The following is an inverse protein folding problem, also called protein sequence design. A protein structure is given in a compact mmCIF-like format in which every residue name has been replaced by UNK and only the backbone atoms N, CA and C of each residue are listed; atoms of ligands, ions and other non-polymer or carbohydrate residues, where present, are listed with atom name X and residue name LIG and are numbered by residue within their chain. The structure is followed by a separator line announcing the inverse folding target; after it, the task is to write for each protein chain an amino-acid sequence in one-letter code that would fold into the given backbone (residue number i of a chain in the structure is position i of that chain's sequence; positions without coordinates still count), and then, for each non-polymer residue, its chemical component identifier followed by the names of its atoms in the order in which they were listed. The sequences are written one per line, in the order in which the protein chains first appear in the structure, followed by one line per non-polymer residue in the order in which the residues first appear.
data_IF_882269448397
#
_entry.id   IF_882269448397
#
_cell.length_a   1.000
_cell.length_b   1.000
_cell.length_c   1.000
_cell.angle_alpha   90.00
_cell.angle_beta   90.00
_cell.angle_gamma   90.00
#
_symmetry.space_group_name_H-M   'P 1'
#
loop_
_entity.id
_entity.type
_entity.pdbx_description
1 polymer ?
#
# COMPACT_ATOMS: atom_id res chain seq x y z
N UNK A 1 22.79 -1.63 10.24
CA UNK A 1 22.04 -0.55 9.62
C UNK A 1 22.40 1.10 10.60
N UNK A 2 23.73 1.97 9.85
CA UNK A 2 24.08 3.24 10.31
C UNK A 2 23.30 4.21 9.48
N UNK A 3 22.48 4.66 10.16
CA UNK A 3 21.63 5.89 9.66
C UNK A 3 22.69 7.03 9.27
N UNK A 4 23.29 7.48 8.41
CA UNK A 4 24.25 8.71 8.36
C UNK A 4 23.40 9.92 8.74
N UNK A 5 23.92 10.85 9.35
CA UNK A 5 23.49 12.13 9.55
C UNK A 5 23.25 13.11 8.43
N UNK A 6 21.84 14.01 8.43
CA UNK A 6 21.40 14.19 7.01
C UNK A 6 22.89 15.73 6.89
N UNK A 7 23.00 16.18 6.03
CA UNK A 7 24.41 17.12 5.22
C UNK A 7 23.17 18.58 5.76
N UNK A 8 23.89 19.25 5.81
CA UNK A 8 23.37 20.62 6.59
C UNK A 8 22.53 21.55 5.43
N UNK A 9 23.08 20.88 4.35
CA UNK A 9 22.66 22.54 2.40
C UNK A 9 21.48 21.20 1.95
N UNK A 10 21.45 20.17 1.98
CA UNK A 10 20.00 19.45 0.86
C UNK A 10 18.81 19.89 1.18
N UNK A 11 17.91 19.73 0.51
CA UNK A 11 16.03 19.72 1.01
C UNK A 11 15.97 18.16 1.09
N UNK A 12 16.54 17.72 1.82
CA UNK A 12 16.12 16.37 2.18
C UNK A 12 15.42 16.55 3.24
N UNK A 13 14.24 15.85 3.55
CA UNK A 13 13.74 15.87 4.60
C UNK A 13 14.57 14.68 6.38
N UNK A 14 15.23 15.61 6.87
CA UNK A 14 15.73 15.13 8.29
C UNK A 14 15.12 14.67 9.20
N UNK A 15 14.47 13.54 9.21
CA UNK A 15 13.70 13.31 10.04
C UNK A 15 14.68 12.49 11.11
N UNK A 16 14.50 13.02 12.27
CA UNK A 16 15.53 11.95 13.39
C UNK A 16 15.29 10.64 13.64
N UNK A 17 16.22 10.27 13.84
CA UNK A 17 16.15 8.32 13.48
C UNK A 17 14.92 7.97 14.66
N UNK A 18 14.52 8.46 15.99
CA UNK A 18 13.55 7.49 16.81
C UNK A 18 12.88 8.05 16.02
N UNK A 19 12.32 9.00 14.83
CA UNK A 19 10.46 9.28 14.98
C UNK A 19 10.38 8.65 13.36
N UNK A 20 11.80 7.94 12.69
CA UNK A 20 11.97 7.01 11.69
C UNK A 20 11.74 5.57 12.16
N UNK A 21 12.30 5.13 13.20
CA UNK A 21 11.99 4.18 14.33
C UNK A 21 10.43 4.02 14.19
N UNK A 22 9.77 4.80 14.95
CA UNK A 22 8.43 4.96 15.40
C UNK A 22 7.35 4.90 14.56
N UNK A 23 7.56 5.77 13.25
CA UNK A 23 7.05 5.64 11.91
C UNK A 23 7.04 4.07 11.12
N UNK A 24 8.16 3.62 11.50
CA UNK A 24 8.55 1.87 11.08
C UNK A 24 7.42 0.79 11.68
N UNK A 25 7.81 1.19 13.20
CA UNK A 25 6.77 0.23 14.36
C UNK A 25 5.59 0.40 13.64
N UNK A 26 4.99 1.83 13.78
CA UNK A 26 3.77 2.47 13.76
C UNK A 26 2.92 1.75 12.02
N UNK A 27 4.09 1.62 11.07
CA UNK A 27 3.61 0.74 9.69
C UNK A 27 3.63 -0.66 9.60
N UNK A 28 4.36 -1.65 10.24
CA UNK A 28 4.46 -2.64 10.80
C UNK A 28 3.51 -3.39 11.83
N UNK A 29 2.91 -2.73 13.18
CA UNK A 29 2.71 -3.21 14.00
C UNK A 29 1.01 -2.17 14.24
N UNK A 30 0.44 -1.64 13.53
CA UNK A 30 -0.65 -1.08 13.41
C UNK A 30 -1.39 -2.12 12.83
N UNK A 31 -2.93 -1.93 13.83
CA UNK A 31 -4.29 -2.81 13.21
C UNK A 31 -5.43 -1.99 12.62
N UNK A 32 -5.33 -2.21 11.53
CA UNK A 32 -6.36 -0.98 10.15
C UNK A 32 -7.53 -2.30 10.21
N UNK A 33 -7.48 -3.47 10.28
CA UNK A 33 -8.34 -4.41 9.42
C UNK A 33 -9.90 -4.08 9.72
N UNK A 34 -9.99 -3.64 11.06
CA UNK A 34 -11.82 -3.21 11.16
C UNK A 34 -12.05 -2.15 10.26
N UNK A 35 -11.30 -1.00 10.15
CA UNK A 35 -11.25 -0.12 9.23
C UNK A 35 -11.37 -0.62 7.61
N UNK A 36 -10.65 -1.11 7.42
CA UNK A 36 -10.36 -1.69 6.22
C UNK A 36 -11.52 -2.23 5.79
N UNK A 37 -12.22 -3.81 6.78
CA UNK A 37 -13.31 -3.94 6.23
C UNK A 37 -14.69 -3.02 6.07
N UNK A 38 -14.64 -1.91 7.06
CA UNK A 38 -15.84 -0.87 7.19
C UNK A 38 -15.58 -0.13 5.73
N UNK A 39 -14.30 -0.03 5.07
CA UNK A 39 -14.17 0.66 3.51
C UNK A 39 -15.12 -0.22 2.83
N UNK A 40 -14.15 -1.18 2.86
CA UNK A 40 -14.64 -2.36 1.90
C UNK A 40 -16.37 -2.90 1.50
N UNK A 41 -16.80 -2.30 2.70
CA UNK A 41 -18.60 -2.29 2.42
C UNK A 41 -19.07 -1.37 2.70
N UNK A 42 -18.42 0.14 2.04
CA UNK A 42 -19.13 0.86 2.54
C UNK A 42 -18.96 2.16 0.89
N UNK A 43 -17.62 1.96 0.80
CA UNK A 43 -17.15 2.22 -0.43
C UNK A 43 -16.35 1.34 -1.66
N UNK A 44 -16.53 1.75 -2.92
CA UNK A 44 -15.42 1.15 -3.73
C UNK A 44 -14.02 0.55 -3.73
N UNK A 45 -13.70 -0.30 -3.14
CA UNK A 45 -12.15 -0.67 -3.07
C UNK A 45 -11.32 -1.38 -4.06
N UNK A 46 -10.52 -1.63 -4.60
CA UNK A 46 -9.12 -2.07 -5.23
C UNK A 46 -7.96 -2.05 -4.04
N UNK A 47 -7.50 -3.24 -4.06
CA UNK A 47 -6.16 -4.26 -3.61
C UNK A 47 -5.54 -4.05 -4.03
N UNK A 48 -3.91 -3.62 -4.38
CA UNK A 48 -2.88 -3.67 -5.19
C UNK A 48 -1.66 -4.63 -3.95
N UNK A 49 -1.48 -5.88 -4.61
CA UNK A 49 -0.18 -6.91 -3.99
C UNK A 49 0.68 -6.72 -4.69
N UNK A 50 1.69 -7.09 -3.39
CA UNK A 50 3.11 -7.04 -4.52
C UNK A 50 3.54 -8.49 -4.48
N UNK A 51 4.03 -9.23 -5.79
CA UNK A 51 3.95 -10.31 -6.59
C UNK A 51 5.16 -11.62 -5.31
N UNK A 52 5.47 -10.55 -4.50
CA UNK A 52 6.85 -11.18 -3.55
C UNK A 52 6.17 -11.84 -2.38
N UNK A 53 4.51 -11.01 -2.77
CA UNK A 53 3.83 -11.52 -1.06
C UNK A 53 2.46 -12.31 -1.36
N UNK A 54 1.81 -12.59 -3.09
CA UNK A 54 0.83 -12.50 -3.16
C UNK A 54 0.03 -14.10 -2.83
N UNK A 55 0.91 -14.93 -2.82
CA UNK A 55 0.71 -16.53 -2.39
C UNK A 55 -0.28 -16.26 -0.64
N UNK A 56 0.60 -15.05 0.18
CA UNK A 56 -0.37 -15.30 1.31
C UNK A 56 -0.86 -13.68 1.45
N UNK A 57 -0.53 -12.86 0.91
CA UNK A 57 -1.76 -11.69 0.87
C UNK A 57 -2.76 -11.61 0.41
N UNK A 58 -3.07 -12.12 -0.81
CA UNK A 58 -4.67 -12.93 -1.61
C UNK A 58 -5.53 -13.23 -1.18
N UNK A 59 -5.20 -14.71 -0.66
CA UNK A 59 -6.44 -15.14 0.02
C UNK A 59 -6.54 -14.81 1.36
N UNK A 60 -5.54 -14.05 1.64
CA UNK A 60 -6.02 -13.22 3.63
C UNK A 60 -6.71 -12.25 2.73
N UNK A 61 -6.65 -11.30 2.01
CA UNK A 61 -7.49 -10.03 1.23
C UNK A 61 -9.07 -10.66 1.24
N UNK A 62 -9.01 -11.39 0.06
CA UNK A 62 -10.10 -12.22 -0.22
C UNK A 62 -10.91 -12.83 1.06
N UNK A 63 -10.35 -13.37 2.13
CA UNK A 63 -11.22 -14.04 3.18
C UNK A 63 -11.76 -12.28 3.92
N UNK A 64 -10.70 -11.69 4.15
CA UNK A 64 -11.07 -10.50 5.12
C UNK A 64 -12.30 -9.82 4.78
N UNK A 65 -12.00 -8.89 3.38
CA UNK A 65 -12.24 -7.85 1.90
C UNK A 65 -12.99 -8.85 1.12
N UNK A 66 -14.24 -9.66 1.16
CA UNK A 66 -14.52 -10.54 -0.17
C UNK A 66 -15.27 -9.52 -1.29
N UNK A 67 -15.76 -8.24 -0.80
CA UNK A 67 -16.36 -6.77 -1.76
C UNK A 67 -14.73 -6.73 -2.63
N UNK A 68 -13.74 -6.23 -2.13
CA UNK A 68 -12.40 -5.73 -2.16
C UNK A 68 -11.56 -6.47 -3.49
N UNK A 69 -11.85 -6.13 -5.04
CA UNK A 69 -10.92 -6.88 -5.92
C UNK A 69 -9.51 -6.76 -5.43
N UNK A 70 -8.46 -7.85 -5.72
CA UNK A 70 -7.38 -8.13 -5.59
C UNK A 70 -6.96 -7.82 -7.24
N UNK A 71 -5.46 -7.25 -6.89
CA UNK A 71 -4.35 -7.16 -8.01
C UNK A 71 -3.16 -7.08 -7.65
N UNK A 72 -2.70 -8.35 -8.21
CA UNK A 72 -0.73 -8.52 -8.01
C UNK A 72 -0.30 -8.04 -9.37
N UNK A 73 0.90 -7.11 -9.24
CA UNK A 73 1.75 -6.90 -9.54
C UNK A 73 3.14 -5.90 -9.02
N UNK A 74 4.13 -6.08 -9.37
CA UNK A 74 5.79 -5.50 -8.79
C UNK A 74 6.04 -5.46 -7.04
N UNK A 75 6.80 -4.53 -7.13
CA UNK A 75 7.27 -4.03 -5.16
C UNK A 75 6.35 -3.42 -4.99
N UNK A 76 6.70 -2.94 -3.15
CA UNK A 76 5.97 -2.14 -2.45
C UNK A 76 5.99 -0.47 -2.97
N UNK A 77 7.00 -0.19 -4.61
CA UNK A 77 6.36 1.46 -4.66
C UNK A 77 5.77 0.81 -5.76
N UNK A 78 5.08 0.05 -6.67
CA UNK A 78 4.56 -0.40 -7.85
C UNK A 78 3.61 0.87 -8.46
N UNK A 79 3.16 1.63 -7.97
CA UNK A 79 2.46 3.00 -8.94
C UNK A 79 4.00 3.81 -9.13
N UNK A 80 4.98 3.92 -8.36
CA UNK A 80 5.89 4.31 -9.27
C UNK A 80 7.16 4.08 -10.20
N UNK A 81 7.14 2.50 -9.67
CA UNK A 81 7.95 1.91 -10.52
C UNK A 81 7.29 1.60 -11.78
N UNK A 82 5.96 1.54 -11.77
CA UNK A 82 5.36 0.69 -13.01
C UNK A 82 4.03 1.81 -12.86
N UNK A 83 4.04 3.13 -13.71
CA UNK A 83 3.02 3.95 -13.29
C UNK A 83 2.00 3.42 -14.67
N UNK A 84 2.42 3.34 -15.57
CA UNK A 84 1.22 2.97 -16.60
C UNK A 84 0.19 1.81 -16.32
N UNK A 85 0.96 0.18 -15.90
CA UNK A 85 -0.30 -0.61 -15.34
C UNK A 85 -0.63 -0.71 -14.46
N UNK A 86 -0.11 0.18 -13.19
CA UNK A 86 -1.18 0.88 -12.57
C UNK A 86 -1.64 1.31 -12.52
N UNK A 87 -2.35 2.85 -13.51
CA UNK A 87 -2.54 3.17 -13.55
C UNK A 87 -3.92 2.92 -14.32
N UNK A 88 -3.06 1.86 -15.69
CA UNK A 88 -4.09 0.84 -16.54
C UNK A 88 -5.53 0.20 -15.75
N UNK A 89 -4.65 -0.70 -14.49
CA UNK A 89 -6.05 -1.59 -13.50
C UNK A 89 -6.54 -0.49 -13.30
N UNK A 90 -6.39 0.96 -12.90
CA UNK A 90 -7.05 1.71 -11.66
C UNK A 90 -8.18 2.10 -12.83
N UNK A 91 -7.77 2.87 -13.90
CA UNK A 91 -9.04 2.95 -14.91
C UNK A 91 -9.77 2.11 -15.17
N UNK A 92 -9.28 0.27 -14.86
CA UNK A 92 -10.37 -0.62 -15.41
C UNK A 92 -11.60 -0.92 -14.44
N UNK A 93 -10.78 -0.12 -12.80
CA UNK A 93 -12.11 -0.42 -11.63
C UNK A 93 -12.69 0.63 -11.35
N UNK A 94 -12.49 1.91 -11.89
CA UNK A 94 -12.80 2.86 -12.10
C UNK A 94 -14.21 3.31 -12.78
N UNK A 95 -14.18 2.64 -15.00
CA UNK A 95 -14.84 2.92 -15.34
C UNK A 95 -16.37 1.12 -14.90
N UNK A 96 -15.51 1.06 -13.83
CA UNK A 96 -16.49 -0.46 -13.87
C UNK A 96 -18.24 0.12 -12.47
N UNK A 97 -17.00 1.06 -12.10
CA UNK A 97 -18.29 1.58 -11.30
C UNK A 97 -19.20 2.48 -11.45
N UNK A 98 -18.94 3.44 -12.96
CA UNK A 98 -19.87 4.19 -13.15
C UNK A 98 -20.95 3.85 -14.18
N UNK A 99 -21.22 2.59 -14.16
CA UNK A 99 -21.71 1.43 -14.90
C UNK A 99 -23.38 1.02 -13.87
#
# INVERSE_FOLDING_TARGET
MTVKACPKNGRGRCTPYWIVHELFCNAIFSNYLDITKEAARRIPTLMYIAEHWADIAESWCNKQCPETPTYVMGGHLMAYEYPGEFNARLDQFLDSLDK
#
